data_IF_455424523626
#
_entry.id   IF_455424523626
#
_cell.length_a   1.000
_cell.length_b   1.000
_cell.length_c   1.000
_cell.angle_alpha   90.00
_cell.angle_beta   90.00
_cell.angle_gamma   90.00
#
_symmetry.space_group_name_H-M   'P 1'
#
loop_
_entity.id
_entity.type
_entity.pdbx_description
1 polymer ?
#
# COMPACT_ATOMS: atom_id res chain seq x y z
N UNK A 1 30.79 -27.43 -28.98
CA UNK A 1 30.34 -26.12 -27.85
C UNK A 1 29.51 -26.68 -26.82
N UNK A 2 29.64 -26.84 -25.67
CA UNK A 2 28.83 -27.25 -24.90
C UNK A 2 27.62 -27.01 -24.19
N UNK A 3 26.43 -26.92 -24.31
CA UNK A 3 25.11 -26.24 -24.14
C UNK A 3 25.21 -25.69 -22.58
N UNK A 4 26.07 -25.97 -21.96
CA UNK A 4 26.26 -25.62 -20.24
C UNK A 4 26.69 -24.19 -20.43
N UNK A 5 27.84 -23.48 -21.86
CA UNK A 5 28.65 -22.64 -21.62
C UNK A 5 27.68 -21.59 -21.90
N UNK A 6 26.71 -22.07 -23.16
CA UNK A 6 25.54 -21.24 -23.52
C UNK A 6 24.69 -20.21 -22.33
N UNK A 7 24.38 -21.57 -21.77
CA UNK A 7 23.26 -21.01 -20.22
C UNK A 7 24.24 -20.46 -19.64
N UNK A 8 25.31 -20.29 -18.74
CA UNK A 8 25.96 -19.63 -18.08
C UNK A 8 26.58 -18.47 -18.38
N UNK A 9 26.28 -18.29 -19.94
CA UNK A 9 26.81 -16.89 -20.47
C UNK A 9 25.56 -15.60 -20.40
N UNK A 10 24.04 -16.84 -20.75
CA UNK A 10 23.12 -16.02 -21.09
C UNK A 10 22.37 -15.46 -19.46
N UNK A 11 22.74 -16.48 -18.69
CA UNK A 11 22.60 -16.40 -16.89
C UNK A 11 22.97 -15.06 -16.47
N UNK A 12 24.67 -15.19 -16.81
CA UNK A 12 25.56 -14.11 -16.08
C UNK A 12 25.09 -12.85 -16.86
N UNK A 13 24.42 -12.86 -17.87
CA UNK A 13 23.98 -11.58 -18.84
C UNK A 13 22.95 -11.05 -18.61
N UNK A 14 21.77 -12.00 -17.66
CA UNK A 14 21.03 -11.73 -17.32
C UNK A 14 21.09 -10.80 -16.07
N UNK A 15 21.80 -11.60 -15.22
CA UNK A 15 21.74 -11.67 -13.77
C UNK A 15 22.70 -9.73 -14.02
N UNK A 16 23.67 -9.27 -14.94
CA UNK A 16 24.50 -8.41 -14.71
C UNK A 16 23.52 -6.95 -15.28
N UNK A 17 22.83 -7.70 -16.02
CA UNK A 17 21.72 -6.83 -16.87
C UNK A 17 20.03 -6.42 -15.47
N UNK A 18 19.89 -7.52 -14.80
CA UNK A 18 18.95 -6.96 -13.65
C UNK A 18 19.79 -6.22 -12.49
N UNK A 19 21.52 -6.45 -12.39
CA UNK A 19 21.99 -5.83 -11.24
C UNK A 19 22.17 -3.81 -11.95
N UNK A 20 21.86 -3.71 -13.26
CA UNK A 20 22.18 -2.84 -13.79
C UNK A 20 21.04 -1.72 -14.05
N UNK A 21 20.16 -2.68 -14.13
CA UNK A 21 18.50 -2.47 -13.78
C UNK A 21 18.43 -1.94 -12.59
N UNK A 22 19.12 -2.21 -11.57
CA UNK A 22 19.08 -2.15 -10.29
C UNK A 22 19.30 -1.05 -9.86
N UNK A 23 20.79 -0.62 -10.74
CA UNK A 23 21.45 0.49 -10.47
C UNK A 23 20.47 1.99 -10.50
N UNK A 24 19.93 1.57 -11.76
CA UNK A 24 19.13 2.78 -12.28
C UNK A 24 17.84 3.12 -11.85
N UNK A 25 17.16 1.49 -11.30
CA UNK A 25 15.85 1.87 -10.48
C UNK A 25 16.30 2.15 -9.01
N UNK A 26 17.37 2.25 -8.38
CA UNK A 26 18.24 3.33 -7.41
C UNK A 26 18.08 4.60 -8.15
N UNK A 27 18.44 5.30 -9.19
CA UNK A 27 17.79 6.65 -9.77
C UNK A 27 16.15 6.98 -10.08
N UNK A 28 15.64 6.26 -9.68
CA UNK A 28 13.77 6.22 -10.07
C UNK A 28 14.10 6.37 -7.88
N UNK A 29 14.13 5.66 -7.62
CA UNK A 29 14.61 6.10 -5.90
C UNK A 29 14.83 7.24 -5.47
N UNK A 30 15.98 7.82 -5.90
CA UNK A 30 16.33 9.01 -6.03
C UNK A 30 15.53 10.05 -6.38
N UNK A 31 14.64 9.84 -7.11
CA UNK A 31 13.81 10.60 -7.84
C UNK A 31 12.29 10.91 -6.73
N UNK A 32 12.26 9.68 -6.12
CA UNK A 32 10.71 8.96 -4.95
C UNK A 32 11.44 9.72 -3.78
N UNK A 33 12.53 9.91 -3.11
CA UNK A 33 13.52 9.75 -2.27
C UNK A 33 13.73 11.44 -2.28
N UNK A 34 14.21 11.64 -3.26
CA UNK A 34 14.59 13.24 -3.70
C UNK A 34 13.41 13.87 -3.55
N UNK A 35 12.55 13.70 -4.30
CA UNK A 35 10.95 14.28 -3.91
C UNK A 35 10.42 13.85 -2.38
N UNK A 36 10.19 13.33 -2.14
CA UNK A 36 10.62 12.91 -0.74
C UNK A 36 10.83 13.65 0.65
N UNK A 37 12.53 13.98 -0.03
CA UNK A 37 13.15 14.34 1.18
C UNK A 37 13.07 16.34 0.69
N UNK A 38 12.82 16.43 -0.45
CA UNK A 38 12.43 18.14 -1.17
C UNK A 38 11.52 18.56 -0.78
N UNK A 39 10.35 17.36 -0.99
CA UNK A 39 9.00 17.36 0.09
C UNK A 39 9.06 17.59 1.41
N UNK A 40 10.03 16.89 1.51
CA UNK A 40 10.07 17.06 3.02
C UNK A 40 10.88 18.07 3.48
N UNK A 41 11.89 18.47 2.85
CA UNK A 41 12.30 19.68 2.90
C UNK A 41 11.70 20.88 2.94
N UNK A 42 11.53 21.01 2.11
CA UNK A 42 10.13 22.29 1.10
C UNK A 42 9.14 22.74 2.35
N UNK A 43 8.17 21.33 2.93
CA UNK A 43 7.35 21.10 3.66
C UNK A 43 8.18 21.37 5.50
N UNK A 44 9.47 21.01 5.39
CA UNK A 44 10.15 21.22 6.65
C UNK A 44 10.81 22.43 6.89
N UNK A 45 10.91 23.47 5.70
CA UNK A 45 11.44 24.82 5.75
C UNK A 45 10.11 25.74 5.90
N UNK A 46 9.16 25.65 5.23
CA UNK A 46 7.90 25.85 5.23
C UNK A 46 7.27 26.16 6.72
N UNK A 47 7.82 25.01 7.18
CA UNK A 47 7.23 25.00 8.55
C UNK A 47 8.12 25.52 9.79
N UNK A 48 9.55 25.40 9.50
CA UNK A 48 10.33 26.26 9.72
C UNK A 48 10.56 27.98 9.71
N UNK A 49 10.01 28.14 8.92
CA UNK A 49 9.41 29.50 8.13
C UNK A 49 8.28 29.69 9.08
N UNK A 50 7.01 28.77 9.32
CA UNK A 50 6.08 29.52 10.03
C UNK A 50 6.60 29.27 11.66
N UNK A 51 7.60 28.68 12.19
CA UNK A 51 7.85 28.31 13.39
C UNK A 51 7.32 26.95 13.72
N UNK A 52 6.80 26.31 13.34
CA UNK A 52 5.41 24.91 13.86
C UNK A 52 6.77 23.93 14.24
N UNK A 53 6.56 23.83 15.30
CA UNK A 53 7.23 22.40 16.23
C UNK A 53 6.39 21.52 15.16
N UNK A 54 7.12 19.91 15.14
CA UNK A 54 6.50 18.91 14.29
C UNK A 54 5.44 18.42 15.29
N UNK A 55 5.48 18.60 16.59
CA UNK A 55 3.99 18.27 17.30
C UNK A 55 2.84 19.02 16.83
N UNK A 56 3.17 20.77 16.77
CA UNK A 56 1.97 21.42 16.25
C UNK A 56 1.35 21.31 15.07
N UNK A 57 2.48 20.34 14.48
CA UNK A 57 1.65 20.41 12.59
C UNK A 57 1.02 18.99 12.97
N UNK A 58 1.62 17.64 13.60
CA UNK A 58 0.03 16.86 13.84
C UNK A 58 -1.45 17.37 14.18
N UNK A 59 -1.17 18.43 15.22
CA UNK A 59 -2.04 19.14 15.89
C UNK A 59 -3.04 19.85 14.77
N UNK A 60 -2.35 20.40 14.50
CA UNK A 60 -2.92 21.20 13.16
C UNK A 60 -3.68 20.13 12.18
N UNK A 61 -2.92 19.55 11.27
CA UNK A 61 -3.79 18.38 10.31
C UNK A 61 -4.89 17.83 11.48
N UNK A 62 -4.81 17.24 12.44
CA UNK A 62 -5.80 17.06 13.77
C UNK A 62 -7.23 18.14 13.69
N UNK A 63 -6.64 19.38 13.69
CA UNK A 63 -7.28 20.41 13.34
C UNK A 63 -8.09 20.39 12.27
N UNK A 64 -7.39 20.40 10.89
CA UNK A 64 -7.84 20.83 9.77
C UNK A 64 -8.82 19.16 9.54
N UNK A 65 -8.23 17.90 9.83
CA UNK A 65 -9.42 16.83 9.88
C UNK A 65 -10.57 16.98 10.70
N UNK A 66 -10.35 17.52 11.79
CA UNK A 66 -11.49 17.51 12.63
C UNK A 66 -12.61 18.80 12.11
N UNK A 67 -12.07 19.80 11.74
CA UNK A 67 -12.49 21.35 10.59
C UNK A 67 -13.65 20.61 9.42
N UNK A 68 -12.90 19.38 8.98
CA UNK A 68 -13.56 19.16 7.61
C UNK A 68 -14.83 17.96 8.18
N UNK A 69 -14.69 17.25 9.39
CA UNK A 69 -15.67 16.50 9.34
C UNK A 69 -17.03 17.50 10.60
N UNK A 70 -16.53 18.55 10.98
CA UNK A 70 -17.46 19.19 11.80
C UNK A 70 -18.24 20.23 10.86
N UNK A 71 -17.16 20.71 9.87
CA UNK A 71 -18.06 21.31 8.49
C UNK A 71 -19.37 20.86 8.10
N UNK A 72 -18.71 19.56 7.70
CA UNK A 72 -19.58 18.36 6.52
C UNK A 72 -20.91 18.13 7.83
N UNK A 73 -20.64 18.32 9.24
CA UNK A 73 -22.31 18.01 9.89
C UNK A 73 -22.64 19.11 9.53
N UNK A 74 -22.23 20.14 10.38
CA UNK A 74 -23.17 21.49 10.30
C UNK A 74 -23.69 21.97 8.81
N UNK A 75 -22.73 21.73 7.74
CA UNK A 75 -23.86 21.83 6.17
C UNK A 75 -24.55 21.26 6.03
N UNK A 76 -24.61 19.86 6.59
CA UNK A 76 -25.85 18.77 6.54
C UNK A 76 -27.09 19.16 7.33
N UNK A 77 -26.94 19.81 8.59
CA UNK A 77 -27.93 20.10 9.28
C UNK A 77 -28.83 21.59 9.27
N UNK A 78 -28.09 22.33 9.03
CA UNK A 78 -28.44 23.76 8.35
C UNK A 78 -29.51 23.77 7.13
N UNK A 79 -28.86 22.22 6.31
CA UNK A 79 -29.65 22.11 4.28
C UNK A 79 -29.20 23.14 4.02
N UNK A 80 -27.56 23.40 4.46
CA UNK A 80 -27.97 25.09 3.53
C UNK A 80 -27.22 24.67 2.04
N UNK A 81 -27.69 25.16 1.09
CA UNK A 81 -27.86 25.52 -0.13
C UNK A 81 -27.00 26.97 -0.99
N UNK A 82 -27.28 28.09 -0.05
CA UNK A 82 -27.46 29.47 -0.04
C UNK A 82 -26.26 29.36 0.52
N UNK A 83 -25.37 30.81 -0.61
CA UNK A 83 -23.62 31.22 0.25
C UNK A 83 -24.05 31.92 1.03
N UNK A 84 -24.75 32.26 1.63
CA UNK A 84 -24.60 32.83 3.23
C UNK A 84 -24.66 31.83 4.30
N UNK A 85 -25.52 31.09 4.13
CA UNK A 85 -24.89 29.59 5.19
C UNK A 85 -24.29 28.72 4.71
N UNK A 86 -22.84 28.54 3.79
CA UNK A 86 -22.04 28.03 3.88
C UNK A 86 -20.61 28.52 4.63
N UNK A 87 -20.88 30.35 4.19
CA UNK A 87 -20.12 31.11 5.62
C UNK A 87 -20.58 30.49 6.39
N UNK A 88 -21.54 30.66 7.15
CA UNK A 88 -22.34 30.05 8.27
C UNK A 88 -21.49 29.75 9.12
N UNK A 89 -21.44 28.18 7.89
CA UNK A 89 -20.98 27.03 8.23
C UNK A 89 -19.97 26.34 8.69
N UNK A 90 -18.87 27.24 8.28
CA UNK A 90 -17.61 27.45 7.98
C UNK A 90 -17.19 28.07 9.31
N UNK A 91 -18.09 29.36 9.28
CA UNK A 91 -17.46 30.15 11.07
C UNK A 91 -17.56 29.31 11.76
N UNK A 92 -19.18 28.51 12.24
CA UNK A 92 -19.42 27.46 13.08
C UNK A 92 -18.71 26.51 13.06
N UNK A 93 -17.47 25.88 12.09
CA UNK A 93 -16.94 24.80 12.22
C UNK A 93 -15.51 24.97 12.61
N UNK A 94 -14.87 26.44 12.49
CA UNK A 94 -13.93 26.86 12.95
C UNK A 94 -13.97 27.09 14.58
N UNK A 95 -14.97 27.81 14.54
CA UNK A 95 -15.23 28.05 16.16
C UNK A 95 -15.08 26.68 17.41
N UNK A 96 -15.99 25.76 17.07
CA UNK A 96 -16.19 24.33 17.35
C UNK A 96 -14.71 23.77 17.56
N UNK A 97 -13.96 23.67 16.44
CA UNK A 97 -12.83 23.26 16.51
C UNK A 97 -11.84 23.80 17.19
N UNK A 98 -11.84 25.15 17.54
CA UNK A 98 -11.29 26.24 18.31
C UNK A 98 -11.48 26.09 20.07
N UNK A 99 -12.66 25.86 20.11
CA UNK A 99 -13.64 25.20 21.33
C UNK A 99 -13.31 24.15 22.10
N UNK A 100 -12.83 22.76 20.77
CA UNK A 100 -12.53 21.52 20.83
C UNK A 100 -11.10 21.15 21.89
N UNK A 101 -10.42 21.93 21.05
CA UNK A 101 -8.83 21.98 21.06
C UNK A 101 -8.43 22.67 22.98
N UNK A 102 -9.41 23.98 23.11
CA UNK A 102 -9.22 24.21 24.43
C UNK A 102 -9.45 23.28 25.31
N UNK A 103 -10.83 22.14 25.01
CA UNK A 103 -11.58 21.68 26.17
C UNK A 103 -10.09 20.11 26.07
N UNK A 104 -9.52 20.03 24.94
CA UNK A 104 -9.33 18.72 25.48
C UNK A 104 -7.83 18.79 26.52
N UNK A 105 -7.81 17.58 26.82
CA UNK A 105 -6.44 17.50 27.55
C UNK A 105 -5.41 17.00 26.75
N UNK A 106 -4.04 17.69 27.31
CA UNK A 106 -3.25 17.73 26.36
C UNK A 106 -2.45 15.88 25.96
N UNK A 107 -3.13 15.66 26.95
CA UNK A 107 -2.33 13.93 26.81
C UNK A 107 -3.22 13.15 25.76
N UNK A 108 -4.62 13.55 25.31
CA UNK A 108 -5.67 12.96 24.68
C UNK A 108 -5.18 13.48 23.47
N UNK A 109 -4.75 14.56 22.80
CA UNK A 109 -3.79 15.22 22.03
C UNK A 109 -2.91 14.69 21.07
N UNK A 110 -1.93 14.49 22.64
CA UNK A 110 -0.99 13.67 22.40
C UNK A 110 -0.87 11.99 21.91
N UNK A 111 -1.90 11.36 22.57
CA UNK A 111 -2.46 10.19 21.86
C UNK A 111 -2.85 10.11 20.82
N UNK A 112 -3.50 10.96 20.25
CA UNK A 112 -3.99 10.85 19.07
C UNK A 112 -3.12 10.91 18.31
N UNK A 113 -1.86 12.20 18.62
CA UNK A 113 -1.11 11.87 17.11
C UNK A 113 -0.09 10.98 17.42
N UNK A 114 0.35 9.86 18.41
CA UNK A 114 0.92 9.12 18.07
C UNK A 114 0.00 7.70 17.57
N UNK A 115 -1.00 7.97 17.52
CA UNK A 115 -1.90 6.58 17.08
C UNK A 115 -2.03 7.49 15.29
N UNK A 116 -1.80 8.61 15.03
CA UNK A 116 -1.96 8.58 13.71
C UNK A 116 -0.35 8.60 12.94
N UNK A 117 0.78 8.82 13.84
CA UNK A 117 2.10 8.51 13.60
C UNK A 117 2.11 7.15 12.99
N UNK A 118 1.51 6.24 14.26
CA UNK A 118 1.26 4.87 13.68
C UNK A 118 0.70 4.36 13.11
N UNK A 119 -0.33 4.88 12.68
CA UNK A 119 -1.22 4.52 11.39
C UNK A 119 -0.19 4.35 9.99
N UNK A 120 0.13 6.01 10.64
CA UNK A 120 1.69 6.33 9.05
C UNK A 120 2.30 5.29 8.81
N UNK A 121 3.17 5.21 9.60
CA UNK A 121 3.82 3.96 9.67
C UNK A 121 3.33 2.85 8.99
N UNK A 122 2.21 2.17 9.60
CA UNK A 122 1.35 0.98 9.48
C UNK A 122 1.10 1.14 7.62
N UNK A 123 0.24 2.41 7.64
CA UNK A 123 0.40 2.31 5.78
C UNK A 123 1.99 2.35 5.20
N UNK A 124 2.75 3.25 5.22
CA UNK A 124 3.94 3.22 4.83
C UNK A 124 4.41 1.82 4.92
N UNK A 125 4.11 0.55 5.96
CA UNK A 125 4.81 -0.72 5.16
C UNK A 125 3.69 -1.28 4.66
N UNK A 126 2.72 -1.30 4.81
CA UNK A 126 1.40 -2.32 4.53
C UNK A 126 1.33 -1.70 2.47
N UNK A 127 1.14 -1.31 2.18
CA UNK A 127 1.28 -0.38 0.93
C UNK A 127 2.13 -0.97 -0.31
N UNK A 128 3.68 -0.79 -0.32
CA UNK A 128 4.82 -1.74 -0.74
C UNK A 128 4.32 -3.42 0.06
N UNK A 129 4.31 -3.70 0.59
CA UNK A 129 3.94 -4.97 0.94
C UNK A 129 3.01 -5.45 0.05
N UNK A 130 1.32 -5.13 0.04
CA UNK A 130 0.60 -5.41 -0.54
C UNK A 130 1.05 -5.24 -2.19
N UNK A 131 2.03 -4.35 -2.55
CA UNK A 131 1.73 -4.20 -4.15
C UNK A 131 3.07 -5.37 -4.10
N UNK A 132 4.06 -5.64 -3.96
CA UNK A 132 4.88 -6.91 -3.85
C UNK A 132 4.36 -7.89 -4.11
N UNK A 133 3.51 -8.28 -3.11
CA UNK A 133 2.73 -9.30 -2.87
C UNK A 133 2.12 -9.46 -3.87
N UNK A 134 1.37 -8.49 -4.79
CA UNK A 134 0.32 -9.09 -5.91
C UNK A 134 1.63 -8.83 -6.95
N UNK A 135 2.66 -8.32 -7.25
CA UNK A 135 3.67 -8.14 -8.10
C UNK A 135 4.02 -9.93 -8.35
N UNK A 136 4.50 -10.06 -6.87
CA UNK A 136 5.41 -11.78 -6.61
C UNK A 136 4.30 -12.55 -7.04
N UNK A 137 2.43 -12.75 -6.76
CA UNK A 137 1.56 -13.78 -7.40
C UNK A 137 1.25 -13.43 -8.80
N UNK A 138 1.03 -12.28 -9.08
CA UNK A 138 -0.12 -12.02 -10.46
C UNK A 138 0.85 -11.78 -11.56
N UNK A 139 2.40 -11.62 -11.30
CA UNK A 139 3.07 -10.75 -12.67
C UNK A 139 4.08 -11.36 -13.04
N UNK A 140 4.89 -12.57 -11.50
CA UNK A 140 6.30 -12.87 -11.78
C UNK A 140 5.76 -14.42 -12.04
N UNK A 141 6.51 -14.87 -13.58
CA UNK A 141 6.25 -16.24 -13.74
C UNK A 141 7.55 -17.07 -12.87
N UNK A 142 8.14 -16.59 -12.95
CA UNK A 142 9.76 -17.51 -12.12
C UNK A 142 9.09 -17.32 -10.22
N UNK A 143 9.67 -18.54 -9.32
CA UNK A 143 9.51 -18.62 -8.21
C UNK A 143 10.95 -17.90 -7.82
N UNK A 144 11.98 -17.98 -8.18
CA UNK A 144 13.30 -17.51 -7.68
C UNK A 144 13.55 -16.27 -7.46
N UNK A 145 12.82 -15.19 -8.66
CA UNK A 145 12.35 -13.66 -9.13
C UNK A 145 11.54 -12.91 -7.84
N UNK A 146 10.69 -13.60 -7.50
CA UNK A 146 9.91 -13.36 -6.56
C UNK A 146 10.21 -13.89 -5.36
N UNK A 147 11.03 -14.64 -4.99
CA UNK A 147 11.70 -15.28 -3.79
C UNK A 147 12.84 -13.52 -3.15
N UNK A 148 13.68 -13.71 -4.66
CA UNK A 148 14.68 -12.49 -4.23
C UNK A 148 13.85 -11.28 -4.26
N UNK A 149 13.13 -10.87 -4.81
CA UNK A 149 12.41 -9.73 -4.44
C UNK A 149 12.03 -9.22 -3.25
N UNK A 150 11.73 -10.80 -2.06
CA UNK A 150 11.44 -10.46 -1.29
C UNK A 150 12.37 -10.68 -0.09
N UNK A 151 13.51 -10.58 -0.55
CA UNK A 151 14.90 -10.85 0.25
C UNK A 151 15.34 -10.02 0.22
N UNK A 152 14.95 -8.84 -1.00
CA UNK A 152 15.39 -7.24 -0.84
C UNK A 152 14.15 -6.77 0.46
N UNK A 153 12.92 -6.87 0.05
CA UNK A 153 12.02 -6.15 1.07
C UNK A 153 12.72 -6.31 2.66
N UNK A 154 12.92 -7.49 2.86
CA UNK A 154 13.13 -7.89 3.87
C UNK A 154 14.58 -7.33 4.63
N UNK A 155 15.46 -7.65 3.79
CA UNK A 155 16.51 -6.55 3.59
C UNK A 155 16.49 -5.43 3.99
N UNK A 156 15.67 -4.60 3.87
CA UNK A 156 15.36 -2.96 3.56
C UNK A 156 14.98 -3.04 4.71
N UNK A 157 14.53 -3.33 5.29
CA UNK A 157 13.02 -3.36 6.47
C UNK A 157 13.91 -3.87 7.62
N UNK A 158 14.94 -4.58 7.35
CA UNK A 158 16.14 -5.06 8.62
C UNK A 158 16.92 -3.77 8.82
N UNK A 159 17.22 -3.32 7.74
CA UNK A 159 18.44 -1.99 7.58
C UNK A 159 17.48 -1.06 8.38
N UNK A 160 16.35 -0.88 8.08
CA UNK A 160 15.28 0.78 8.88
C UNK A 160 15.35 0.32 10.53
N UNK A 161 14.87 -1.20 10.45
CA UNK A 161 14.98 -1.68 11.99
C UNK A 161 16.03 -1.49 12.64
N UNK A 162 17.55 -1.63 11.91
CA UNK A 162 18.52 -1.69 13.28
C UNK A 162 19.11 -0.19 12.83
N UNK A 163 18.67 0.39 11.95
CA UNK A 163 19.35 2.15 12.06
C UNK A 163 18.73 2.38 13.03
N UNK A 164 16.92 2.17 13.19
CA UNK A 164 16.55 2.74 14.27
C UNK A 164 16.44 2.01 15.71
N UNK A 165 16.98 1.20 15.77
CA UNK A 165 17.43 1.17 17.19
C UNK A 165 18.59 1.23 17.59
N UNK A 166 19.79 1.10 16.38
CA UNK A 166 21.10 2.00 17.18
C UNK A 166 20.73 3.49 17.26
N UNK A 167 20.02 4.41 16.64
CA UNK A 167 19.82 5.63 17.47
C UNK A 167 19.11 5.84 18.51
N UNK A 168 18.40 5.08 18.96
CA UNK A 168 17.47 4.83 20.39
C UNK A 168 18.49 4.96 21.64
N UNK A 169 18.22 6.39 22.14
CA UNK A 169 18.40 6.91 22.82
C UNK A 169 17.91 6.37 24.31
N UNK A 170 18.49 5.47 25.32
CA UNK A 170 18.37 4.35 26.09
C UNK A 170 16.93 5.52 27.11
N UNK A 171 17.00 6.60 27.00
CA UNK A 171 15.69 7.41 28.04
C UNK A 171 14.24 7.34 27.83
N UNK A 172 14.36 7.61 26.12
CA UNK A 172 12.93 7.64 25.49
C UNK A 172 12.44 6.82 24.88
N UNK A 173 12.82 5.57 24.65
CA UNK A 173 13.18 4.44 23.62
C UNK A 173 11.36 3.70 23.82
N UNK A 174 10.24 4.54 22.71
CA UNK A 174 8.66 3.77 22.78
C UNK A 174 8.95 2.86 21.69
N UNK A 175 9.27 2.08 22.06
CA UNK A 175 9.42 0.29 21.92
C UNK A 175 8.60 0.07 20.92
N UNK A 176 7.35 0.26 20.84
CA UNK A 176 6.18 0.54 19.87
C UNK A 176 6.21 0.84 18.39
N UNK A 177 6.71 1.64 18.63
CA UNK A 177 7.08 2.48 17.25
C UNK A 177 8.43 1.48 16.26
N UNK A 178 8.90 0.26 16.93
CA UNK A 178 9.35 -0.19 16.00
C UNK A 178 8.60 -1.39 15.74
N UNK A 179 7.86 -2.19 16.28
CA UNK A 179 6.87 -3.13 16.04
C UNK A 179 6.53 -3.16 14.52
N UNK A 180 6.03 -2.22 13.98
CA UNK A 180 5.34 -2.00 12.54
C UNK A 180 6.24 -2.78 11.35
N UNK A 181 7.95 -2.32 11.64
CA UNK A 181 8.86 -3.04 10.60
C UNK A 181 9.08 -4.24 11.32
N UNK A 182 9.13 -4.61 12.38
CA UNK A 182 9.60 -6.30 12.90
C UNK A 182 8.32 -6.92 12.24
N UNK A 183 7.34 -6.54 12.38
CA UNK A 183 5.98 -7.49 11.57
C UNK A 183 6.34 -7.50 10.31
N UNK A 184 6.66 -6.01 9.77
CA UNK A 184 7.02 -6.67 8.06
C UNK A 184 7.83 -7.16 7.66
N UNK A 185 9.24 -7.26 8.61
CA UNK A 185 10.25 -8.65 8.39
C UNK A 185 9.89 -10.05 8.53
N UNK A 186 9.27 -10.17 9.79
CA UNK A 186 8.30 -11.39 9.70
C UNK A 186 7.63 -11.75 8.52
N UNK A 187 6.73 -10.75 8.00
CA UNK A 187 5.81 -11.32 7.25
C UNK A 187 6.75 -11.21 6.14
N UNK A 188 7.65 -10.60 5.48
CA UNK A 188 8.08 -11.00 4.31
C UNK A 188 9.15 -12.01 4.51
N UNK A 189 9.66 -12.66 5.66
CA UNK A 189 10.22 -14.05 5.53
C UNK A 189 8.98 -15.52 5.62
N UNK A 190 8.13 -15.09 6.22
CA UNK A 190 6.87 -15.63 6.16
C UNK A 190 6.30 -16.08 4.58
N UNK A 191 6.35 -14.58 3.88
CA UNK A 191 6.42 -14.98 3.02
C UNK A 191 7.00 -15.78 1.46
N UNK A 192 8.36 -15.86 1.92
CA UNK A 192 9.43 -16.31 0.87
C UNK A 192 9.19 -17.69 1.34
N UNK A 193 8.93 -18.31 2.29
CA UNK A 193 8.88 -19.60 2.46
C UNK A 193 7.47 -20.20 1.64
N UNK A 194 6.50 -19.45 2.06
CA UNK A 194 4.79 -19.60 1.66
C UNK A 194 4.51 -19.46 0.29
N UNK A 195 5.24 -18.37 -0.41
CA UNK A 195 4.86 -18.18 -1.84
C UNK A 195 4.42 -19.37 -2.97
N UNK A 196 5.11 -20.52 -2.74
CA UNK A 196 4.77 -21.51 -3.41
C UNK A 196 3.72 -21.89 -3.30
N UNK A 197 2.89 -22.23 -2.34
CA UNK A 197 1.79 -22.50 -1.79
C UNK A 197 0.89 -21.19 -1.77
N UNK A 198 1.09 -20.06 -1.47
CA UNK A 198 -0.17 -19.01 -1.56
C UNK A 198 -0.23 -18.71 -3.39
N UNK A 199 0.66 -19.22 -4.01
CA UNK A 199 0.55 -19.26 -6.23
C UNK A 199 -0.13 -20.10 -6.25
N UNK A 200 -0.24 -21.29 -5.42
CA UNK A 200 -0.95 -22.87 -6.31
C UNK A 200 -2.32 -22.35 -5.63
N UNK A 201 -2.55 -21.87 -4.45
CA UNK A 201 -3.85 -21.81 -3.88
C UNK A 201 -4.67 -20.48 -5.02
N UNK A 202 -3.87 -19.22 -5.24
CA UNK A 202 -4.32 -18.22 -5.90
C UNK A 202 -4.59 -18.92 -7.59
N UNK A 203 -3.97 -19.82 -7.99
CA UNK A 203 -4.39 -20.84 -9.56
C UNK A 203 -5.14 -21.27 -9.45
N UNK A 204 -5.33 -21.76 -8.47
CA UNK A 204 -6.32 -23.40 -8.06
C UNK A 204 -8.11 -22.71 -8.19
N UNK A 205 -8.18 -21.15 -7.91
CA UNK A 205 -8.73 -20.77 -7.66
C UNK A 205 -9.39 -20.06 -9.95
N UNK A 206 -8.60 -20.11 -10.45
CA UNK A 206 -8.58 -19.11 -11.74
C UNK A 206 -9.27 -20.53 -12.18
N UNK A 207 -8.60 -21.88 -12.01
CA UNK A 207 -8.50 -22.95 -12.84
C UNK A 207 -9.63 -23.52 -12.78
N UNK A 208 -10.72 -23.62 -11.47
CA UNK A 208 -12.05 -23.64 -11.30
C UNK A 208 -12.93 -22.71 -11.76
N UNK A 209 -12.94 -22.16 -12.01
CA UNK A 209 -13.58 -20.40 -12.69
C UNK A 209 -14.32 -20.70 -14.24
N UNK A 210 -12.44 -21.06 -14.64
CA UNK A 210 -12.44 -21.37 -16.27
C UNK A 210 -13.12 -22.53 -16.25
N UNK A 211 -13.09 -23.88 -16.08
CA UNK A 211 -13.42 -25.12 -16.00
C UNK A 211 -15.42 -24.90 -15.66
N UNK A 212 -15.52 -24.39 -14.83
CA UNK A 212 -17.16 -24.08 -14.85
C UNK A 212 -17.43 -23.43 -15.75
N UNK A 213 -16.95 -21.98 -16.70
CA UNK A 213 -17.07 -21.31 -17.86
C UNK A 213 -16.60 -22.39 -18.66
N UNK A 214 -15.87 -23.33 -19.11
CA UNK A 214 -15.81 -24.47 -20.20
C UNK A 214 -17.10 -25.31 -20.34
N UNK A 215 -17.44 -25.75 -19.04
CA UNK A 215 -18.47 -27.19 -18.89
C UNK A 215 -20.08 -26.07 -19.14
N UNK A 216 -20.10 -24.74 -19.00
CA UNK A 216 -21.63 -24.12 -19.54
C UNK A 216 -21.21 -23.63 -20.76
N UNK A 217 -20.23 -23.62 -21.20
CA UNK A 217 -20.14 -23.31 -22.62
C UNK A 217 -20.25 -24.72 -23.52
N UNK A 218 -19.70 -26.03 -23.16
CA UNK A 218 -19.95 -27.06 -23.76
C UNK A 218 -21.25 -27.78 -23.66
N UNK A 219 -21.91 -27.51 -22.87
CA UNK A 219 -23.31 -27.90 -22.59
C UNK A 219 -24.20 -26.87 -23.18
N UNK A 220 -23.84 -25.40 -22.93
CA UNK A 220 -24.60 -24.90 -24.67
C UNK A 220 -24.59 -25.54 -25.63
N UNK A 221 -23.45 -25.69 -26.47
CA UNK A 221 -23.09 -25.79 -27.87
C UNK A 221 -23.76 -27.50 -28.12
N UNK A 222 -23.71 -28.20 -27.09
CA UNK A 222 -24.62 -29.26 -26.72
C UNK A 222 -26.06 -29.46 -27.18
N UNK A 223 -26.41 -28.65 -26.66
CA UNK A 223 -27.91 -28.06 -26.49
C UNK A 223 -28.20 -27.65 -27.70
N UNK A 224 -27.66 -26.65 -28.35
CA UNK A 224 -27.78 -26.02 -29.59
C UNK A 224 -27.64 -27.08 -30.87
N UNK A 225 -26.78 -27.77 -30.77
CA UNK A 225 -26.77 -29.14 -31.77
C UNK A 225 -27.84 -29.98 -31.76
N UNK A 226 -28.42 -30.41 -30.32
CA UNK A 226 -29.43 -30.92 -30.06
C UNK A 226 -30.72 -30.31 -31.06
N UNK A 227 -30.68 -29.18 -31.17
CA UNK A 227 -32.37 -28.19 -31.68
C UNK A 227 -31.78 -28.10 -32.70
N UNK A 228 -30.77 -27.79 -33.23
CA UNK A 228 -30.69 -28.05 -34.77
C UNK A 228 -30.86 -28.98 -35.06
N UNK A 229 -30.77 -30.54 -34.37
CA UNK A 229 -31.01 -31.99 -35.31
C UNK A 229 -32.52 -32.06 -35.18
N UNK A 230 -33.22 -31.88 -34.24
CA UNK A 230 -34.17 -31.45 -33.93
C UNK A 230 -35.41 -30.48 -34.90
N UNK A 231 -34.69 -29.73 -35.02
CA UNK A 231 -35.35 -28.91 -36.14
C UNK A 231 -35.11 -29.24 -37.91
N UNK A 232 -34.12 -30.21 -37.93
CA UNK A 232 -33.83 -30.59 -39.24
C UNK A 232 -35.16 -31.78 -39.48
N UNK A 233 -35.23 -32.54 -38.44
CA UNK A 233 -35.69 -33.94 -38.07
C UNK A 233 -37.57 -33.20 -38.50
N UNK A 234 -37.94 -32.11 -38.22
CA UNK A 234 -39.49 -31.72 -38.12
C UNK A 234 -39.42 -31.12 -39.64
N UNK A 235 -38.40 -30.42 -40.34
CA UNK A 235 -38.17 -29.73 -42.04
C UNK A 235 -38.28 -30.89 -42.79
N UNK A 236 -37.80 -32.06 -42.82
CA UNK A 236 -37.87 -32.95 -43.88
C UNK A 236 -38.88 -34.10 -43.61
N UNK A 237 -39.47 -34.51 -42.93
CA UNK A 237 -40.52 -35.41 -41.96
C UNK A 237 -41.75 -34.95 -43.01
#
# INVERSE_FOLDING_TARGET
>A
MKKGLAQSVIFAGLVTSLFLFSVHLVSAQTLAEDFGREAARGLSAFMEQLRLNPTNMSVILLGILLWIIVYSIVVQLFKSTTKTGTLFAFAVSVIVVILTFISLPQGFVEAIVLQYGAMGAAILVTIPFIILLYFSIAVTNSLLIARLIWVFYVLYYLGIFAYKIGTLQAAAAKWFEYIPYGISILGGIIIIITLKDIRRFWFKGKLKDIEEKGIKTADKANLLHRLQSEELQKGYG
#
